data_IF_474035717576
#
_entry.id   IF_474035717576
#
_cell.length_a   1.000
_cell.length_b   1.000
_cell.length_c   1.000
_cell.angle_alpha   90.00
_cell.angle_beta   90.00
_cell.angle_gamma   90.00
#
_symmetry.space_group_name_H-M   'P 1'
#
loop_
_entity.id
_entity.type
_entity.pdbx_description
1 polymer ?
#
# COMPACT_ATOMS: atom_id res chain seq x y z
N UNK A 1 -2.55 -29.81 84.28
CA UNK A 1 -1.24 -29.80 83.08
C UNK A 1 -1.83 -30.69 82.11
N UNK A 2 -2.19 -29.73 80.95
CA UNK A 2 -2.75 -30.99 79.61
C UNK A 2 -2.01 -30.86 78.81
N UNK A 3 -1.53 -31.69 77.90
CA UNK A 3 -0.07 -31.65 77.09
C UNK A 3 -1.29 -32.07 75.54
N UNK A 4 -0.77 -31.11 75.31
CA UNK A 4 -1.17 -30.56 73.79
C UNK A 4 -0.49 -31.92 72.80
N UNK A 5 -1.24 -32.51 72.14
CA UNK A 5 -1.17 -33.55 70.75
C UNK A 5 -1.25 -33.01 69.37
N UNK A 6 0.29 -32.97 68.73
CA UNK A 6 0.03 -32.33 67.44
C UNK A 6 -0.74 -33.56 66.43
N UNK A 7 -1.26 -33.63 65.40
CA UNK A 7 -1.89 -34.08 64.55
C UNK A 7 -0.98 -33.17 63.37
N UNK A 8 0.06 -34.40 62.81
CA UNK A 8 0.74 -34.45 61.66
C UNK A 8 -0.36 -34.92 60.51
N UNK A 9 -0.95 -34.42 59.28
CA UNK A 9 -1.69 -35.24 58.42
C UNK A 9 -0.75 -34.94 57.46
N UNK A 10 -0.23 -36.78 57.28
CA UNK A 10 0.15 -36.94 56.11
C UNK A 10 -0.59 -37.15 54.98
N UNK A 11 -0.59 -36.51 53.57
CA UNK A 11 -1.47 -36.19 52.44
C UNK A 11 -1.06 -37.72 51.63
N UNK A 12 -1.98 -38.77 51.93
CA UNK A 12 -1.92 -39.91 50.84
C UNK A 12 -1.91 -39.73 49.71
N UNK A 13 -1.84 -39.55 48.59
CA UNK A 13 -1.12 -39.98 47.47
C UNK A 13 -2.63 -41.10 46.99
N UNK A 14 -3.59 -40.75 46.59
CA UNK A 14 -4.46 -41.85 45.88
C UNK A 14 -4.05 -42.03 44.28
N UNK A 15 -3.61 -43.25 44.71
CA UNK A 15 -3.14 -44.03 43.43
C UNK A 15 -3.97 -44.35 42.31
N UNK A 16 -4.08 -43.34 41.60
CA UNK A 16 -5.09 -43.30 40.15
C UNK A 16 -5.18 -44.64 39.48
N UNK A 17 -5.80 -45.11 39.06
CA UNK A 17 -6.49 -46.45 38.21
C UNK A 17 -5.77 -46.26 37.24
N UNK A 18 -5.30 -47.05 36.52
CA UNK A 18 -4.13 -47.16 35.33
C UNK A 18 -5.42 -47.04 34.09
N UNK A 19 -6.37 -47.62 34.43
CA UNK A 19 -7.70 -47.13 33.44
C UNK A 19 -8.06 -45.71 33.08
N UNK A 20 -8.08 -44.95 34.25
CA UNK A 20 -8.26 -43.24 34.54
C UNK A 20 -7.22 -42.66 33.50
N UNK A 21 -5.68 -43.24 34.45
CA UNK A 21 -4.70 -42.34 33.41
C UNK A 21 -4.32 -42.47 32.11
N UNK A 22 -4.74 -43.95 31.42
CA UNK A 22 -4.39 -43.61 29.92
C UNK A 22 -5.89 -42.65 29.40
N UNK A 23 -7.28 -42.82 30.04
CA UNK A 23 -8.25 -41.68 29.44
C UNK A 23 -8.16 -40.25 29.34
N UNK A 24 -7.28 -39.58 31.26
CA UNK A 24 -7.00 -38.64 30.92
C UNK A 24 -5.23 -38.39 29.94
N UNK A 25 -4.72 -39.62 29.54
CA UNK A 25 -3.52 -38.98 28.57
C UNK A 25 -4.04 -39.03 27.27
N UNK A 26 -5.35 -39.72 27.14
CA UNK A 26 -5.48 -39.71 25.86
C UNK A 26 -6.40 -38.65 25.24
N UNK A 27 -7.10 -37.69 26.58
CA UNK A 27 -7.63 -36.73 26.33
C UNK A 27 -6.83 -35.59 26.18
N UNK A 28 -5.86 -35.33 27.04
CA UNK A 28 -4.57 -34.62 27.30
C UNK A 28 -3.77 -33.96 25.58
N UNK A 29 -3.75 -35.55 24.93
CA UNK A 29 -3.62 -35.50 23.63
C UNK A 29 -4.20 -35.28 22.71
N UNK A 30 -5.47 -35.02 22.62
CA UNK A 30 -6.37 -34.94 21.86
C UNK A 30 -6.66 -33.15 22.10
N UNK A 31 -6.44 -33.04 23.31
CA UNK A 31 -6.79 -31.60 23.41
C UNK A 31 -5.26 -30.67 23.13
N UNK A 32 -4.35 -31.26 22.86
CA UNK A 32 -2.53 -30.59 22.75
C UNK A 32 -3.33 -30.40 20.78
N UNK A 33 -3.57 -31.74 20.47
CA UNK A 33 -3.84 -31.89 18.71
C UNK A 33 -4.92 -30.48 18.22
N UNK A 34 -5.76 -30.20 19.40
CA UNK A 34 -6.72 -28.92 18.65
C UNK A 34 -5.90 -28.10 18.69
N UNK A 35 -4.69 -27.50 19.57
CA UNK A 35 -4.21 -26.49 19.99
C UNK A 35 -2.96 -25.98 18.58
N UNK A 36 -3.28 -26.91 17.61
CA UNK A 36 -1.99 -26.89 16.41
C UNK A 36 -2.79 -25.80 15.51
N UNK A 37 -4.08 -25.94 15.12
CA UNK A 37 -4.67 -25.12 14.05
C UNK A 37 -5.31 -23.43 14.29
N UNK A 38 -4.69 -22.79 15.30
CA UNK A 38 -5.23 -21.62 15.57
C UNK A 38 -4.04 -20.58 15.78
N UNK A 39 -3.03 -20.99 15.37
CA UNK A 39 -2.18 -19.86 15.19
C UNK A 39 -1.11 -20.06 13.93
N UNK A 40 -1.74 -19.63 12.45
CA UNK A 40 -1.80 -19.34 11.09
C UNK A 40 -2.17 -18.14 10.21
N UNK A 41 -2.54 -17.09 11.05
CA UNK A 41 -3.34 -16.02 10.36
C UNK A 41 -2.48 -14.98 10.15
N UNK A 42 -1.30 -14.44 11.11
CA UNK A 42 -1.02 -13.32 11.42
C UNK A 42 0.52 -12.98 10.64
N UNK A 43 1.09 -14.27 9.43
CA UNK A 43 2.40 -14.09 9.22
C UNK A 43 2.57 -13.68 8.04
N UNK A 44 1.25 -13.08 7.16
CA UNK A 44 1.45 -12.26 5.75
C UNK A 44 0.40 -11.33 5.93
N UNK A 45 0.79 -10.65 6.72
CA UNK A 45 -0.04 -9.15 6.12
C UNK A 45 0.53 -8.51 4.72
N UNK A 46 0.14 -8.93 3.99
CA UNK A 46 0.70 -8.98 2.65
C UNK A 46 0.65 -7.02 2.51
N UNK A 47 1.83 -6.89 2.53
CA UNK A 47 2.42 -4.78 3.00
C UNK A 47 2.30 -4.70 1.15
N UNK A 48 1.66 -5.21 0.34
CA UNK A 48 1.81 -5.16 -1.33
C UNK A 48 0.16 -4.18 -1.33
N UNK A 49 0.79 -3.02 -1.71
CA UNK A 49 -0.26 -2.08 -1.99
C UNK A 49 -0.76 -2.05 -3.59
N UNK A 50 -2.24 -2.10 -3.47
CA UNK A 50 -2.53 -1.98 -5.08
C UNK A 50 -2.70 -0.48 -5.44
N UNK A 51 -2.13 -0.22 -6.81
CA UNK A 51 -1.61 1.06 -6.97
C UNK A 51 -2.06 0.92 -8.59
N UNK A 52 -3.27 2.29 -8.91
CA UNK A 52 -3.54 2.53 -9.95
C UNK A 52 -2.91 3.89 -10.37
N UNK A 53 -2.54 3.95 -11.25
CA UNK A 53 -1.90 5.48 -11.69
C UNK A 53 -1.91 5.60 -13.31
N UNK A 54 -2.08 6.29 -13.79
CA UNK A 54 -1.66 7.27 -15.52
C UNK A 54 -1.31 8.53 -15.78
N UNK A 55 -0.93 8.43 -16.68
CA UNK A 55 -0.54 9.94 -17.10
C UNK A 55 -1.25 10.32 -18.09
N UNK A 56 -2.30 11.26 -17.40
CA UNK A 56 -3.10 11.48 -18.27
C UNK A 56 -2.44 13.31 -18.96
N UNK A 57 -2.19 12.81 -20.06
CA UNK A 57 -1.59 13.73 -20.91
C UNK A 57 -2.37 14.28 -22.28
N UNK A 58 -3.56 13.36 -22.14
CA UNK A 58 -4.85 14.02 -23.17
C UNK A 58 -5.50 15.20 -21.55
N UNK A 59 -6.03 15.88 -22.22
CA UNK A 59 -6.78 16.41 -20.78
C UNK A 59 -7.72 15.98 -20.48
N UNK A 60 -7.91 16.32 -18.89
CA UNK A 60 -8.57 15.55 -18.11
C UNK A 60 -9.69 15.25 -18.56
N UNK A 61 -10.87 15.53 -19.58
CA UNK A 61 -12.02 15.01 -19.95
C UNK A 61 -11.87 14.09 -21.13
N UNK A 62 -10.75 13.43 -21.42
CA UNK A 62 -10.40 12.86 -22.58
C UNK A 62 -10.87 13.08 -23.76
N UNK A 63 -11.11 14.19 -24.24
CA UNK A 63 -10.81 15.25 -25.55
C UNK A 63 -9.61 16.24 -25.65
N UNK A 64 -8.65 16.29 -24.70
CA UNK A 64 -7.68 17.22 -25.12
C UNK A 64 -6.68 17.05 -26.18
N UNK A 65 -5.69 17.69 -27.09
CA UNK A 65 -4.62 17.55 -27.39
C UNK A 65 -3.42 17.08 -26.39
N UNK A 66 -2.50 16.04 -26.78
CA UNK A 66 -1.24 15.98 -26.13
C UNK A 66 0.20 17.17 -26.23
N UNK A 67 -0.01 17.98 -25.37
CA UNK A 67 0.60 18.44 -25.06
C UNK A 67 2.09 18.44 -24.79
N UNK A 68 2.39 17.30 -23.98
CA UNK A 68 3.52 16.85 -23.53
C UNK A 68 3.79 14.84 -23.92
N UNK A 69 5.04 14.97 -23.80
CA UNK A 69 5.31 13.15 -24.10
C UNK A 69 6.23 13.23 -22.97
N UNK A 70 6.02 11.92 -22.13
CA UNK A 70 6.58 11.28 -21.27
C UNK A 70 7.52 11.02 -21.69
N UNK A 71 8.84 10.89 -21.47
CA UNK A 71 10.21 10.35 -21.72
C UNK A 71 10.80 9.39 -21.12
N UNK A 72 10.81 9.67 -20.02
CA UNK A 72 10.82 8.27 -18.79
C UNK A 72 10.65 9.04 -17.35
N UNK A 73 10.10 7.27 -16.63
CA UNK A 73 9.77 7.67 -15.37
C UNK A 73 9.96 6.55 -14.33
N UNK A 74 10.33 6.59 -13.05
CA UNK A 74 10.08 5.85 -12.25
C UNK A 74 9.17 6.07 -10.89
N UNK A 75 8.68 5.16 -10.83
CA UNK A 75 7.59 4.72 -9.69
C UNK A 75 7.79 3.88 -8.80
N UNK A 76 8.62 4.08 -7.21
CA UNK A 76 8.74 2.97 -6.48
C UNK A 76 10.55 3.37 -6.04
N UNK A 77 11.06 1.91 -5.58
CA UNK A 77 12.49 1.84 -5.37
C UNK A 77 13.00 2.05 -6.27
N UNK A 78 14.44 2.87 -7.02
CA UNK A 78 15.04 2.97 -8.05
C UNK A 78 15.87 1.45 -7.87
N UNK A 79 15.87 0.96 -6.60
CA UNK A 79 16.59 -0.23 -6.29
C UNK A 79 16.04 -1.43 -6.14
N UNK A 80 14.83 -1.43 -6.19
CA UNK A 80 13.55 -2.55 -5.63
C UNK A 80 13.14 -2.50 -7.07
N UNK A 81 11.54 -3.29 -7.38
CA UNK A 81 10.72 -3.23 -7.73
C UNK A 81 9.77 -2.22 -8.32
N UNK A 82 10.49 -0.83 -8.78
CA UNK A 82 9.71 -0.04 -9.37
C UNK A 82 9.12 -0.14 -10.60
N UNK A 83 7.80 0.61 -10.72
CA UNK A 83 7.18 0.72 -12.14
C UNK A 83 8.04 1.99 -12.86
N UNK A 84 8.25 1.12 -14.10
CA UNK A 84 9.27 2.36 -14.84
C UNK A 84 9.27 2.22 -16.50
N UNK A 85 9.73 3.35 -17.08
CA UNK A 85 10.09 3.70 -18.77
C UNK A 85 10.88 2.16 -18.48
N UNK A 86 10.94 1.19 -19.76
CA UNK A 86 11.87 0.40 -19.68
C UNK A 86 13.06 0.86 -20.88
N UNK A 87 14.34 1.03 -20.45
CA UNK A 87 15.47 1.61 -21.47
C UNK A 87 15.20 1.77 -22.76
N UNK A 88 14.60 0.26 -22.86
CA UNK A 88 14.86 0.22 -24.35
C UNK A 88 13.42 0.80 -25.26
N UNK A 89 12.40 1.16 -24.36
CA UNK A 89 11.11 1.60 -24.84
C UNK A 89 11.83 3.58 -24.63
N UNK A 90 12.79 3.80 -23.96
CA UNK A 90 13.47 5.10 -23.70
C UNK A 90 14.02 5.63 -25.12
N UNK A 91 15.39 4.52 -25.43
CA UNK A 91 15.73 4.80 -26.30
C UNK A 91 15.25 4.88 -27.93
N UNK A 92 13.75 4.68 -28.01
CA UNK A 92 13.26 4.51 -29.20
C UNK A 92 12.00 5.77 -28.95
N UNK A 93 12.16 6.54 -27.76
CA UNK A 93 11.14 7.56 -27.98
C UNK A 93 9.66 6.97 -27.78
N UNK A 94 9.24 5.66 -26.99
CA UNK A 94 8.50 4.84 -26.97
C UNK A 94 7.65 4.73 -25.65
N UNK A 95 8.43 5.66 -24.55
CA UNK A 95 7.67 5.34 -22.91
C UNK A 95 6.00 5.30 -23.32
N UNK A 96 5.45 4.15 -22.56
CA UNK A 96 3.83 4.18 -23.01
C UNK A 96 3.67 5.05 -21.47
N UNK A 97 2.75 6.10 -22.34
CA UNK A 97 2.38 7.21 -21.67
C UNK A 97 0.74 7.17 -21.55
N UNK A 98 -0.15 6.48 -22.51
CA UNK A 98 -1.22 6.10 -22.25
C UNK A 98 -1.56 4.82 -21.47
N UNK A 99 -2.27 4.71 -20.58
CA UNK A 99 -2.56 3.46 -19.82
C UNK A 99 -2.74 3.44 -18.21
N UNK A 100 -3.71 2.77 -17.47
CA UNK A 100 -4.08 3.00 -16.18
C UNK A 100 -2.56 1.39 -16.11
N UNK A 101 -1.63 2.40 -15.55
CA UNK A 101 -0.61 1.02 -14.89
C UNK A 101 -1.29 0.83 -13.37
N UNK A 102 -1.32 -0.99 -13.73
CA UNK A 102 -1.83 -1.35 -12.40
C UNK A 102 -0.86 -2.01 -12.00
N UNK A 103 -0.40 -2.40 -10.28
CA UNK A 103 0.67 -3.34 -9.93
C UNK A 103 0.60 -3.11 -8.73
N UNK A 104 0.75 -4.25 -7.82
CA UNK A 104 0.98 -4.31 -6.13
C UNK A 104 2.53 -3.47 -6.02
N UNK A 105 3.01 -2.52 -5.61
CA UNK A 105 3.81 -2.09 -5.00
C UNK A 105 3.84 -2.48 -3.26
N UNK A 106 5.30 -3.16 -3.15
CA UNK A 106 5.51 -2.78 -1.70
C UNK A 106 5.39 -1.55 -1.27
N UNK A 107 4.38 -1.45 0.12
CA UNK A 107 4.45 0.07 0.58
C UNK A 107 5.74 0.63 0.78
N UNK A 108 6.94 -0.41 1.92
CA UNK A 108 8.48 0.03 1.54
C UNK A 108 8.96 0.23 0.63
N UNK A 109 8.77 0.11 -0.55
CA UNK A 109 9.54 0.01 -1.73
C UNK A 109 8.73 1.66 -2.62
N UNK A 110 7.40 2.26 -2.04
CA UNK A 110 7.09 3.85 -2.40
C UNK A 110 7.84 4.76 -2.11
N UNK A 111 9.00 4.84 -2.32
CA UNK A 111 9.75 5.88 -1.67
C UNK A 111 9.99 6.93 -2.93
N UNK A 112 10.01 6.82 -4.36
CA UNK A 112 9.94 7.69 -4.98
C UNK A 112 8.72 8.04 -6.45
N UNK A 113 8.73 9.09 -6.67
CA UNK A 113 8.41 9.59 -8.11
C UNK A 113 9.34 10.20 -8.95
N UNK A 114 9.41 9.79 -9.64
CA UNK A 114 10.46 10.31 -11.14
C UNK A 114 9.99 10.83 -11.86
N UNK A 115 9.68 11.61 -12.90
CA UNK A 115 9.30 11.86 -14.48
C UNK A 115 9.86 12.57 -15.41
N UNK A 116 10.06 12.48 -16.25
CA UNK A 116 10.68 13.59 -17.47
C UNK A 116 10.21 13.92 -18.42
N UNK A 117 9.67 14.74 -18.80
CA UNK A 117 8.83 15.20 -20.45
C UNK A 117 9.06 16.28 -21.03
N UNK A 118 8.55 15.69 -22.30
CA UNK A 118 8.87 17.14 -23.33
C UNK A 118 7.80 17.81 -23.35
N UNK A 119 7.83 19.37 -23.35
CA UNK A 119 7.20 19.91 -24.21
C UNK A 119 7.27 19.68 -25.64
N UNK A 120 5.87 19.60 -26.28
CA UNK A 120 5.97 19.12 -27.94
C UNK A 120 6.47 20.48 -28.41
N UNK A 121 5.18 21.61 -28.19
CA UNK A 121 5.65 22.99 -28.88
C UNK A 121 6.80 24.01 -28.71
N UNK A 122 7.51 23.41 -27.91
CA UNK A 122 8.85 24.31 -27.51
C UNK A 122 10.28 23.36 -27.66
N UNK A 123 9.78 21.51 -27.68
CA UNK A 123 11.42 20.87 -27.54
C UNK A 123 11.59 21.00 -26.21
N UNK A 124 10.89 21.80 -25.22
CA UNK A 124 11.98 22.15 -23.61
C UNK A 124 11.50 21.00 -23.33
N UNK A 125 12.52 20.24 -22.14
CA UNK A 125 12.89 18.90 -21.45
C UNK A 125 12.62 19.39 -20.00
N UNK A 126 11.71 19.03 -19.06
CA UNK A 126 11.64 18.88 -17.93
C UNK A 126 11.85 17.61 -17.14
N UNK A 127 11.59 17.54 -16.19
CA UNK A 127 12.20 16.83 -15.09
C UNK A 127 11.86 17.12 -13.65
N UNK A 128 11.02 15.86 -12.56
CA UNK A 128 10.69 16.29 -11.04
C UNK A 128 11.19 15.01 -10.73
N UNK A 129 11.41 15.06 -9.37
CA UNK A 129 11.53 13.93 -8.54
C UNK A 129 10.90 14.22 -6.86
N UNK A 130 9.76 13.28 -7.04
CA UNK A 130 9.19 13.83 -5.66
C UNK A 130 9.88 12.10 -4.26
N UNK A 131 9.60 13.36 -3.19
CA UNK A 131 9.87 12.09 -1.90
C UNK A 131 8.76 11.21 -1.99
N UNK A 132 8.12 9.99 -2.08
CA UNK A 132 6.84 10.07 -1.72
C UNK A 132 6.61 9.91 -0.09
N UNK A 133 7.64 9.10 0.35
CA UNK A 133 7.37 8.93 1.96
C UNK A 133 7.26 10.38 2.22
N UNK A 134 7.82 11.45 2.13
CA UNK A 134 7.60 12.73 2.72
C UNK A 134 6.02 12.97 2.04
N UNK A 135 5.40 12.95 0.75
CA UNK A 135 4.37 13.65 0.01
C UNK A 135 2.73 12.45 0.70
N UNK A 136 2.85 11.43 1.04
CA UNK A 136 2.08 10.57 1.09
C UNK A 136 1.91 10.41 3.13
N UNK A 137 0.69 10.31 3.17
CA UNK A 137 -0.25 10.13 4.57
C UNK A 137 0.43 8.93 4.99
N UNK A 138 1.13 8.87 6.72
CA UNK A 138 1.21 7.54 6.76
C UNK A 138 0.55 6.35 6.94
N UNK A 139 -0.98 6.27 6.53
CA UNK A 139 -1.78 5.30 6.58
C UNK A 139 -2.13 5.13 4.91
N UNK A 140 -1.43 5.64 4.31
CA UNK A 140 -1.81 5.20 2.59
C UNK A 140 -1.26 4.00 2.61
N UNK A 141 -2.99 3.49 1.34
CA UNK A 141 -3.14 1.97 1.37
C UNK A 141 -3.91 2.43 0.05
N UNK A 142 -4.98 0.64 -0.22
CA UNK A 142 -5.58 0.58 -1.30
C UNK A 142 -6.76 1.08 -1.24
N UNK A 143 -7.40 1.90 -0.56
CA UNK A 143 -8.03 2.75 -0.65
C UNK A 143 -7.75 4.21 -0.94
N UNK A 144 -6.76 4.42 -1.46
CA UNK A 144 -6.37 5.79 -2.05
C UNK A 144 -5.55 5.70 -3.40
N UNK A 145 -5.91 6.52 -4.13
CA UNK A 145 -5.57 6.45 -5.18
C UNK A 145 -4.76 7.92 -5.80
N UNK A 146 -3.56 7.66 -6.54
CA UNK A 146 -2.57 8.60 -7.25
C UNK A 146 -2.55 8.71 -8.29
N UNK A 147 -3.28 10.18 -8.87
CA UNK A 147 -3.36 10.59 -10.50
C UNK A 147 -2.43 11.57 -10.82
N UNK A 148 -1.78 10.99 -12.21
CA UNK A 148 -0.76 12.09 -12.62
C UNK A 148 -1.46 12.70 -14.08
N UNK A 149 -1.69 14.26 -13.62
CA UNK A 149 -2.18 15.07 -15.00
C UNK A 149 -0.95 15.52 -15.37
N UNK A 150 -0.63 16.33 -16.74
CA UNK A 150 -0.73 17.14 -17.36
C UNK A 150 -1.80 18.42 -17.60
N UNK A 151 -1.88 19.20 -17.14
CA UNK A 151 -2.49 20.84 -17.53
C UNK A 151 -1.28 21.79 -18.35
N UNK A 152 -1.41 21.75 -19.83
CA UNK A 152 -0.66 22.28 -20.60
C UNK A 152 1.21 21.70 -20.31
N UNK A 153 2.30 22.17 -20.45
CA UNK A 153 3.17 21.45 -19.87
C UNK A 153 3.47 21.57 -18.33
N UNK A 154 2.39 21.48 -17.29
CA UNK A 154 2.33 21.52 -16.07
C UNK A 154 2.52 20.22 -15.61
N UNK A 155 3.07 19.41 -14.90
CA UNK A 155 2.67 18.00 -13.98
C UNK A 155 1.59 18.37 -13.10
N UNK A 156 0.66 17.72 -12.62
CA UNK A 156 -0.01 17.46 -11.66
C UNK A 156 0.19 16.38 -10.52
N UNK A 157 0.18 16.06 -9.49
CA UNK A 157 0.02 15.15 -8.48
C UNK A 157 -0.54 15.32 -7.82
N UNK A 158 -1.74 14.33 -7.69
CA UNK A 158 -2.94 14.12 -6.59
C UNK A 158 -2.88 13.06 -5.84
N UNK A 159 -3.40 12.98 -4.86
CA UNK A 159 -3.76 12.04 -3.74
C UNK A 159 -5.22 12.35 -3.58
N UNK A 160 -6.09 11.24 -3.83
CA UNK A 160 -7.72 10.74 -3.86
C UNK A 160 -7.49 10.38 -2.90
N UNK A 161 -8.34 10.97 -1.84
CA UNK A 161 -8.37 9.66 -0.33
C UNK A 161 -9.95 9.23 -0.36
N UNK A 162 -9.64 8.32 0.53
CA UNK A 162 -11.17 7.69 0.84
C UNK A 162 -12.07 8.29 1.12
N UNK A 163 -12.00 9.57 1.34
CA UNK A 163 -13.24 10.72 2.43
C UNK A 163 -14.00 10.95 1.08
N UNK A 164 -15.36 11.19 1.36
CA UNK A 164 -16.00 12.25 0.75
C UNK A 164 -15.93 13.91 1.08
N UNK A 165 -15.70 13.99 -0.65
CA UNK A 165 -15.25 15.42 -0.26
C UNK A 165 -16.55 16.28 0.49
N UNK A 166 -16.37 17.33 1.33
CA UNK A 166 -17.78 18.20 1.71
C UNK A 166 -18.06 18.76 0.77
N UNK A 167 -19.82 19.17 0.50
CA UNK A 167 -20.08 19.78 -0.24
C UNK A 167 -20.08 20.80 0.07
N UNK A 168 -19.30 21.95 0.56
CA UNK A 168 -18.69 23.44 0.12
C UNK A 168 -17.26 23.75 -0.21
N UNK A 169 -16.64 22.05 -0.32
CA UNK A 169 -15.27 22.52 -0.89
C UNK A 169 -15.63 21.98 -2.32
N UNK A 170 -14.96 22.66 -2.98
CA UNK A 170 -14.49 22.70 -4.42
C UNK A 170 -13.89 21.38 -5.18
N UNK A 171 -14.64 20.67 -6.02
CA UNK A 171 -13.61 19.56 -6.87
C UNK A 171 -12.28 19.65 -7.23
N UNK A 172 -11.89 18.70 -6.74
CA UNK A 172 -10.23 18.64 -7.12
C UNK A 172 -9.61 17.52 -7.85
N UNK A 173 -8.35 17.77 -8.52
CA UNK A 173 -7.99 15.92 -9.17
C UNK A 173 -9.08 15.37 -10.32
N UNK A 174 -8.99 14.30 -10.54
CA UNK A 174 -9.40 14.00 -11.28
C UNK A 174 -11.66 13.97 -11.51
N UNK A 175 -12.09 14.38 -12.22
CA UNK A 175 -13.19 14.13 -12.57
C UNK A 175 -14.07 13.27 -12.47
N UNK A 176 -13.61 11.97 -12.44
CA UNK A 176 -14.08 10.59 -11.97
C UNK A 176 -14.15 10.59 -10.62
N UNK A 177 -13.69 11.43 -9.73
CA UNK A 177 -13.54 11.08 -8.41
C UNK A 177 -13.65 12.46 -7.61
N UNK A 178 -14.40 13.09 -8.44
CA UNK A 178 -14.82 15.13 -8.00
C UNK A 178 -15.42 14.81 -6.79
N UNK A 179 -16.11 13.80 -6.23
CA UNK A 179 -17.02 13.65 -5.05
C UNK A 179 -16.33 13.18 -3.67
N UNK A 180 -14.64 12.80 -3.99
CA UNK A 180 -13.76 12.44 -3.34
C UNK A 180 -12.81 13.44 -2.72
N UNK A 181 -12.48 13.87 -1.38
CA UNK A 181 -11.38 14.89 -0.67
C UNK A 181 -10.15 14.01 -1.78
N UNK A 182 -9.70 15.43 -2.39
CA UNK A 182 -7.85 15.02 -3.17
C UNK A 182 -7.10 16.20 -2.46
N UNK A 183 -5.70 15.60 -2.38
CA UNK A 183 -4.54 16.38 -2.33
C UNK A 183 -4.32 16.81 -2.85
N UNK A 184 -3.27 18.02 -3.60
CA UNK A 184 -2.18 17.96 -4.14
C UNK A 184 -1.19 17.97 -3.85
N UNK A 185 0.09 17.49 -4.18
CA UNK A 185 0.71 16.59 -3.61
C UNK A 185 1.75 17.36 -4.74
N UNK A 186 2.18 17.83 -5.74
CA UNK A 186 2.84 18.87 -7.07
C UNK A 186 1.70 19.23 -7.88
N UNK A 187 1.81 21.28 -8.04
CA UNK A 187 3.32 21.82 -7.72
C UNK A 187 2.80 21.61 -6.19
N UNK A 188 4.06 22.31 -5.16
CA UNK A 188 3.56 23.04 -4.04
C UNK A 188 2.91 24.50 -4.11
N UNK A 189 2.27 24.28 -3.00
CA UNK A 189 1.77 25.58 -2.92
C UNK A 189 2.11 26.41 -2.12
#
# INVERSE_FOLDING_TARGET
MTIVQQHNAVLKRKDMPKEMFFKYLWLSLCLLLFSACATTQNITSDTRIWHSFTFNTYEFDGKGKQDVEVLDFIYGDPRGHPNKCYAELVERGECQQGGNWNGLLYRHELKTFYVKWRVISTGETREVTLDMQKKLPANFGDKFELFFSFRGPQLYVYLVTPQRRAASELPNGPEATAYRKTLTLYPEE
#
